data_IF_019042659737
#
_entry.id   IF_019042659737
#
_cell.length_a   1.000
_cell.length_b   1.000
_cell.length_c   1.000
_cell.angle_alpha   90.00
_cell.angle_beta   90.00
_cell.angle_gamma   90.00
#
_symmetry.space_group_name_H-M   'P 1'
#
loop_
_entity.id
_entity.type
_entity.pdbx_description
1 polymer ?
#
# COMPACT_ATOMS: atom_id res chain seq x y z
N UNK A 1 -53.00 -7.92 -6.86
CA UNK A 1 -53.87 -7.66 -7.80
C UNK A 1 -53.90 -7.01 -9.02
N UNK A 2 -53.95 -7.27 -9.74
CA UNK A 2 -53.66 -7.16 -11.57
C UNK A 2 -52.49 -7.21 -12.49
N UNK A 3 -52.56 -7.67 -13.59
CA UNK A 3 -51.95 -8.82 -14.09
C UNK A 3 -51.09 -8.62 -15.71
N UNK A 4 -50.15 -9.75 -15.78
CA UNK A 4 -49.92 -10.52 -17.47
C UNK A 4 -49.69 -9.20 -18.33
N UNK A 5 -48.94 -9.42 -19.68
CA UNK A 5 -48.87 -10.45 -20.24
C UNK A 5 -47.29 -10.91 -20.52
N UNK A 6 -46.84 -12.26 -20.75
CA UNK A 6 -47.36 -13.52 -21.77
C UNK A 6 -46.51 -13.42 -23.19
N UNK A 7 -46.00 -14.42 -23.42
CA UNK A 7 -45.47 -15.26 -24.55
C UNK A 7 -44.89 -14.50 -26.01
N UNK A 8 -44.52 -15.17 -26.68
CA UNK A 8 -44.12 -16.52 -26.97
C UNK A 8 -42.91 -16.54 -28.28
N UNK A 9 -42.15 -17.64 -28.55
CA UNK A 9 -41.50 -18.29 -29.47
C UNK A 9 -40.84 -17.61 -30.79
N UNK A 10 -39.70 -18.30 -30.59
CA UNK A 10 -38.95 -18.87 -31.82
C UNK A 10 -38.50 -18.20 -32.68
N UNK A 11 -37.10 -18.29 -33.77
CA UNK A 11 -36.42 -18.33 -34.75
C UNK A 11 -35.17 -17.84 -34.77
N UNK A 12 -34.66 -20.00 -35.09
CA UNK A 12 -33.49 -19.64 -35.12
C UNK A 12 -32.60 -19.00 -36.74
N UNK A 13 -31.70 -17.96 -36.21
CA UNK A 13 -31.37 -16.97 -37.42
C UNK A 13 -29.85 -17.78 -37.21
N UNK A 14 -29.05 -17.87 -38.77
CA UNK A 14 -28.15 -18.35 -38.63
C UNK A 14 -26.69 -17.86 -39.37
N UNK A 15 -25.85 -18.03 -38.80
CA UNK A 15 -24.42 -17.48 -39.44
C UNK A 15 -23.97 -16.13 -40.12
N UNK A 16 -22.92 -15.53 -39.41
CA UNK A 16 -22.11 -14.96 -40.38
C UNK A 16 -20.44 -15.16 -39.61
N UNK A 17 -19.79 -15.75 -39.97
CA UNK A 17 -18.25 -15.96 -40.16
C UNK A 17 -17.49 -15.47 -39.96
N UNK A 18 -16.69 -14.56 -39.09
CA UNK A 18 -15.67 -13.69 -39.21
C UNK A 18 -13.91 -14.48 -39.57
N UNK A 19 -13.85 -14.14 -40.15
CA UNK A 19 -11.90 -14.68 -40.45
C UNK A 19 -11.41 -14.51 -39.54
N UNK A 20 -10.77 -15.28 -38.53
CA UNK A 20 -9.60 -15.08 -37.56
C UNK A 20 -8.60 -14.34 -38.37
N UNK A 21 -7.86 -13.18 -37.91
CA UNK A 21 -6.88 -12.70 -38.42
C UNK A 21 -5.84 -13.65 -38.45
N UNK A 22 -5.28 -14.19 -39.00
CA UNK A 22 -3.41 -15.06 -38.77
C UNK A 22 -2.41 -14.10 -38.81
N UNK A 23 -2.06 -13.86 -37.19
CA UNK A 23 -0.89 -13.40 -37.03
C UNK A 23 0.08 -14.90 -37.07
N UNK A 24 1.35 -14.47 -37.14
CA UNK A 24 2.29 -15.27 -37.07
C UNK A 24 3.22 -15.84 -38.37
N UNK A 25 4.19 -14.99 -38.42
CA UNK A 25 5.56 -15.27 -39.71
C UNK A 25 6.59 -14.13 -39.13
N UNK A 26 6.93 -14.96 -38.23
CA UNK A 26 8.56 -14.73 -37.77
C UNK A 26 9.28 -15.91 -37.89
N UNK A 27 10.24 -16.44 -38.68
CA UNK A 27 11.05 -17.00 -38.85
C UNK A 27 12.04 -17.38 -38.04
N UNK A 28 12.52 -17.54 -36.70
CA UNK A 28 13.51 -17.20 -36.24
C UNK A 28 14.76 -18.31 -36.65
N UNK A 29 15.93 -17.49 -37.39
CA UNK A 29 17.04 -17.60 -37.60
C UNK A 29 17.60 -17.78 -36.11
N UNK A 30 18.51 -18.96 -35.59
CA UNK A 30 19.49 -18.72 -34.74
C UNK A 30 20.67 -17.88 -35.22
N UNK A 31 21.22 -16.97 -34.96
CA UNK A 31 22.41 -16.42 -35.01
C UNK A 31 23.23 -16.62 -33.36
N UNK A 32 23.66 -17.36 -33.48
CA UNK A 32 25.22 -17.73 -32.83
C UNK A 32 26.31 -16.33 -33.42
N UNK A 33 26.07 -15.35 -31.93
CA UNK A 33 26.69 -14.48 -31.91
C UNK A 33 27.79 -14.43 -30.64
N UNK A 34 28.41 -15.64 -29.95
CA UNK A 34 29.25 -15.36 -28.74
C UNK A 34 30.48 -14.91 -29.43
N UNK A 35 30.73 -13.82 -28.16
CA UNK A 35 31.98 -12.46 -28.23
C UNK A 35 31.44 -11.54 -28.69
N UNK A 36 31.11 -10.19 -27.95
CA UNK A 36 32.77 -10.21 -26.71
C UNK A 36 32.00 -9.22 -25.38
N UNK A 37 31.84 -10.25 -24.49
CA UNK A 37 31.39 -9.39 -23.23
C UNK A 37 33.13 -8.96 -23.09
N UNK A 38 33.94 -7.79 -22.94
CA UNK A 38 35.06 -7.80 -22.55
C UNK A 38 35.25 -6.05 -22.96
N UNK A 39 35.03 -5.09 -22.45
CA UNK A 39 35.12 -3.75 -21.99
C UNK A 39 34.79 -2.97 -20.40
N UNK A 40 35.09 -3.86 -19.81
CA UNK A 40 35.32 -2.98 -18.44
C UNK A 40 36.02 -1.46 -18.84
N UNK A 41 35.28 -0.31 -19.18
CA UNK A 41 35.60 0.80 -19.40
C UNK A 41 35.92 1.64 -18.24
N UNK A 42 36.99 1.15 -17.70
CA UNK A 42 37.42 2.25 -16.18
C UNK A 42 37.30 3.46 -16.89
N UNK A 43 36.33 3.80 -16.22
CA UNK A 43 35.94 5.30 -15.93
C UNK A 43 37.11 5.68 -15.25
N UNK A 44 37.79 6.64 -15.84
CA UNK A 44 39.02 7.47 -15.00
C UNK A 44 38.57 8.25 -14.19
N UNK A 45 38.38 7.89 -12.76
CA UNK A 45 37.82 9.01 -11.71
C UNK A 45 38.57 9.88 -11.38
N UNK A 46 38.24 10.96 -11.06
CA UNK A 46 38.60 12.50 -10.58
C UNK A 46 39.14 11.90 -9.48
N UNK A 47 41.15 11.85 -9.30
CA UNK A 47 41.76 11.69 -8.19
C UNK A 47 41.42 12.41 -7.09
N UNK A 48 40.29 12.55 -6.64
CA UNK A 48 39.66 13.12 -5.05
C UNK A 48 38.95 12.55 -4.16
N UNK A 49 38.53 10.98 -4.52
CA UNK A 49 37.45 10.28 -3.77
C UNK A 49 38.08 9.33 -3.86
N UNK A 50 37.99 7.88 -2.60
CA UNK A 50 38.03 7.12 -2.42
C UNK A 50 37.77 5.94 -3.48
N UNK A 51 38.30 4.72 -3.35
CA UNK A 51 37.45 3.94 -4.27
C UNK A 51 35.94 3.65 -4.14
N UNK A 52 35.42 3.53 -5.50
CA UNK A 52 33.92 3.34 -5.32
C UNK A 52 33.57 2.50 -4.92
N UNK A 53 32.49 2.17 -4.14
CA UNK A 53 31.37 1.53 -3.51
C UNK A 53 30.49 0.67 -4.57
N UNK A 54 30.87 -0.71 -4.55
CA UNK A 54 29.82 -1.84 -5.56
C UNK A 54 28.71 -1.37 -5.31
N UNK A 55 28.26 -1.38 -6.44
CA UNK A 55 26.42 -1.23 -6.57
C UNK A 55 26.25 -2.14 -5.67
N UNK A 56 25.85 -3.32 -5.52
CA UNK A 56 25.82 -4.04 -4.44
C UNK A 56 25.60 -3.67 -3.04
N UNK A 57 26.60 -3.13 -2.46
CA UNK A 57 26.90 -2.60 -1.32
C UNK A 57 25.76 -1.25 -1.56
N UNK A 58 25.52 -0.39 -2.33
CA UNK A 58 24.61 0.87 -2.40
C UNK A 58 23.58 0.04 -2.83
N UNK A 59 22.84 -1.44 -3.03
CA UNK A 59 21.82 -1.75 -2.94
C UNK A 59 21.29 -2.10 -2.07
N UNK A 60 21.74 -2.32 -1.23
CA UNK A 60 21.87 -2.67 0.49
C UNK A 60 21.27 -1.58 1.60
N UNK A 61 21.84 -0.74 1.10
CA UNK A 61 21.51 0.72 1.96
C UNK A 61 20.17 2.06 1.04
N UNK A 62 20.18 1.86 -0.08
CA UNK A 62 18.48 2.40 -0.88
C UNK A 62 17.69 1.56 0.05
N UNK A 63 16.45 2.12 0.84
CA UNK A 63 15.78 1.63 1.44
C UNK A 63 14.52 1.33 0.44
N UNK A 64 15.07 0.31 -0.14
CA UNK A 64 13.77 -0.50 -1.31
C UNK A 64 13.24 0.51 -2.10
N UNK A 65 12.46 -0.10 -3.12
CA UNK A 65 11.03 0.71 -3.70
C UNK A 65 10.19 -0.05 -3.27
N UNK A 66 9.71 0.08 -2.39
CA UNK A 66 8.79 -0.66 -1.37
C UNK A 66 7.67 0.04 -1.71
N UNK A 67 6.72 0.39 -2.32
CA UNK A 67 5.28 0.58 -2.70
C UNK A 67 4.58 0.66 -1.13
N UNK A 68 4.86 1.19 -0.44
CA UNK A 68 3.65 0.94 0.50
C UNK A 68 1.98 1.65 0.98
N UNK A 69 1.48 0.82 0.50
CA UNK A 69 -0.25 1.54 0.73
C UNK A 69 -0.59 1.25 2.26
N UNK A 70 -0.96 2.60 2.87
CA UNK A 70 -1.44 2.70 3.94
C UNK A 70 -2.96 3.39 3.96
N UNK A 71 -3.69 1.99 4.57
CA UNK A 71 -5.41 2.88 4.68
C UNK A 71 -5.50 2.69 6.08
N UNK A 72 -5.95 3.23 6.92
CA UNK A 72 -6.64 3.77 8.14
C UNK A 72 -8.14 4.01 7.91
N UNK A 73 -8.94 3.26 7.97
CA UNK A 73 -10.22 3.41 8.33
C UNK A 73 -10.93 3.63 9.51
N UNK A 74 -11.41 4.13 10.42
CA UNK A 74 -11.67 4.82 11.76
C UNK A 74 -13.39 4.94 11.96
N UNK A 75 -14.31 4.24 12.00
CA UNK A 75 -15.58 4.12 11.55
C UNK A 75 -15.95 3.82 13.65
N UNK A 76 -16.94 4.98 14.36
CA UNK A 76 -17.92 4.81 15.40
C UNK A 76 -18.27 5.43 15.13
N UNK A 77 -19.84 5.48 15.83
CA UNK A 77 -21.03 5.82 16.50
C UNK A 77 -21.22 6.01 17.89
N UNK A 78 -21.67 7.30 18.72
CA UNK A 78 -22.21 7.37 19.79
C UNK A 78 -23.96 7.62 19.25
N UNK A 79 -24.70 6.52 19.33
CA UNK A 79 -26.10 7.13 18.98
C UNK A 79 -27.16 6.65 20.24
N UNK A 80 -27.73 7.18 20.59
CA UNK A 80 -28.87 7.15 21.12
C UNK A 80 -28.52 6.24 22.65
N UNK A 81 -27.33 7.29 22.90
CA UNK A 81 -27.22 7.24 24.81
C UNK A 81 -27.49 8.94 25.39
N UNK A 82 -28.24 8.00 26.13
CA UNK A 82 -28.33 8.73 27.56
C UNK A 82 -27.55 9.36 28.73
N UNK A 83 -27.88 9.94 28.96
CA UNK A 83 -26.60 10.01 30.44
C UNK A 83 -27.26 10.69 31.16
N UNK A 84 -28.12 10.17 32.53
CA UNK A 84 -28.82 10.93 33.22
C UNK A 84 -27.70 10.43 35.19
N UNK A 85 -28.09 11.61 35.75
CA UNK A 85 -27.05 11.46 37.30
C UNK A 85 -25.78 10.87 36.95
N UNK A 86 -25.11 11.53 35.80
CA UNK A 86 -23.75 10.98 35.70
C UNK A 86 -23.12 12.08 36.39
N UNK A 87 -22.12 11.68 37.75
CA UNK A 87 -20.99 12.45 37.67
C UNK A 87 -19.73 11.73 37.06
N UNK A 88 -18.98 13.27 36.67
CA UNK A 88 -17.94 12.75 35.74
C UNK A 88 -16.87 12.87 36.46
N UNK A 89 -15.43 12.23 36.08
CA UNK A 89 -14.31 11.99 36.79
C UNK A 89 -13.50 13.24 36.21
N UNK A 90 -12.11 13.05 37.09
CA UNK A 90 -10.83 13.99 36.51
C UNK A 90 -10.66 13.58 35.73
N UNK A 91 -9.86 13.60 34.89
CA UNK A 91 -8.43 13.09 34.23
C UNK A 91 -7.64 13.62 34.50
N UNK A 92 -6.40 13.51 35.26
CA UNK A 92 -5.48 13.62 35.55
C UNK A 92 -4.23 12.70 35.24
N UNK A 93 -3.47 13.88 34.33
CA UNK A 93 -1.67 13.12 34.71
C UNK A 93 -0.82 14.27 35.42
N UNK A 94 -0.11 13.51 36.59
CA UNK A 94 1.05 14.52 37.07
C UNK A 94 1.98 14.33 36.71
N UNK A 95 3.04 15.36 37.08
CA UNK A 95 4.28 15.35 36.96
C UNK A 95 5.32 14.66 37.01
N UNK A 96 6.17 14.21 35.98
CA UNK A 96 6.97 13.08 35.60
C UNK A 96 5.99 11.87 34.99
N UNK A 97 4.53 11.89 34.62
CA UNK A 97 3.63 11.04 33.73
C UNK A 97 4.40 10.49 32.77
N UNK A 98 5.41 11.15 31.98
CA UNK A 98 5.92 11.14 30.67
C UNK A 98 7.41 11.46 31.20
N UNK A 99 8.44 11.53 32.69
CA UNK A 99 9.40 11.37 32.29
C UNK A 99 10.26 10.17 31.93
N UNK A 100 11.18 10.59 31.20
CA UNK A 100 12.28 9.21 30.53
C UNK A 100 11.84 8.64 29.51
N UNK A 101 10.12 9.23 29.17
CA UNK A 101 9.50 8.29 27.69
C UNK A 101 10.51 8.32 26.48
N UNK A 102 10.79 7.43 26.00
CA UNK A 102 11.18 7.42 24.19
C UNK A 102 10.53 6.55 23.45
N UNK A 103 10.71 6.86 22.14
CA UNK A 103 9.57 6.36 21.30
C UNK A 103 8.25 7.48 20.84
N UNK A 104 7.29 6.80 20.67
CA UNK A 104 5.56 6.99 20.54
C UNK A 104 5.07 6.96 21.54
N UNK A 105 4.90 7.75 22.69
CA UNK A 105 3.76 7.69 23.23
C UNK A 105 2.12 8.49 22.98
N UNK A 106 1.49 7.41 23.35
CA UNK A 106 -0.28 7.85 22.80
C UNK A 106 -0.77 7.82 24.36
N UNK A 107 -1.28 9.05 24.55
CA UNK A 107 -2.48 9.28 25.98
C UNK A 107 -3.49 9.73 25.74
N UNK A 108 -4.83 8.98 25.51
CA UNK A 108 -6.13 8.96 25.75
C UNK A 108 -6.51 9.01 26.94
N UNK A 109 -6.69 10.32 27.46
CA UNK A 109 -8.27 9.91 28.55
C UNK A 109 -9.60 10.78 28.27
N UNK A 110 -10.60 9.82 28.81
CA UNK A 110 -12.07 10.20 28.71
C UNK A 110 -12.72 10.42 30.39
N UNK A 111 -13.27 11.34 30.88
CA UNK A 111 -13.61 11.56 32.14
C UNK A 111 -14.85 11.25 32.13
N UNK A 112 -15.84 11.67 30.64
CA UNK A 112 -17.44 11.72 30.34
C UNK A 112 -18.32 10.81 30.04
N UNK A 113 -19.60 10.49 30.34
CA UNK A 113 -20.24 9.57 29.80
C UNK A 113 -20.42 9.51 28.04
N UNK A 114 -20.74 9.10 27.43
CA UNK A 114 -21.25 8.87 26.06
C UNK A 114 -20.02 9.25 24.90
N UNK A 115 -18.95 9.13 25.61
CA UNK A 115 -17.63 8.92 24.73
C UNK A 115 -17.23 8.11 24.22
N UNK A 116 -17.03 8.03 22.49
CA UNK A 116 -16.06 7.35 21.87
C UNK A 116 -15.06 8.16 21.33
N UNK A 117 -13.84 6.87 21.52
CA UNK A 117 -12.25 7.09 21.75
C UNK A 117 -12.04 6.35 20.87
N UNK A 118 -11.48 7.39 19.44
CA UNK A 118 -10.84 6.95 18.28
C UNK A 118 -9.05 7.09 18.14
N UNK A 119 -8.39 6.31 18.42
CA UNK A 119 -7.09 6.46 18.00
C UNK A 119 -6.58 5.33 17.10
N UNK A 120 -5.58 6.08 16.14
CA UNK A 120 -4.94 4.83 15.47
C UNK A 120 -3.97 5.55 14.32
N UNK A 121 -2.79 4.64 14.62
CA UNK A 121 -1.52 5.48 14.14
C UNK A 121 -0.96 4.24 13.15
N UNK A 122 -0.28 4.86 12.03
CA UNK A 122 0.20 4.18 11.19
C UNK A 122 1.72 4.43 11.18
N UNK A 123 2.36 3.76 11.47
CA UNK A 123 4.30 4.31 11.46
C UNK A 123 5.00 3.01 11.20
N UNK A 124 5.56 3.60 9.83
CA UNK A 124 6.44 3.04 8.57
C UNK A 124 7.88 2.99 8.89
N UNK A 125 8.39 2.35 9.39
CA UNK A 125 9.87 2.33 9.84
C UNK A 125 10.71 1.77 8.90
N UNK A 126 12.16 2.18 8.24
CA UNK A 126 12.90 2.00 7.74
C UNK A 126 14.21 2.45 8.91
N UNK A 127 14.73 0.98 9.32
CA UNK A 127 15.82 0.85 9.73
C UNK A 127 17.46 0.51 8.98
N UNK A 128 18.46 1.62 8.87
CA UNK A 128 19.22 1.00 7.54
C UNK A 128 20.21 -0.21 9.20
#
# INVERSE_FOLDING_TARGET
>A
MKPTDLSWLVGAAFVLALPAQAMAQASLAPQDTASTVAQSAERSGFAGFDKPVEAATLEAYRGGREVVINDMTLAGTTANNTAINVATGTNAISAGAFSNMSGMPMVIQNSGANVLIQNAVILNLQVN
#
